data_IF_658321726869
#
_entry.id   IF_658321726869
#
_cell.length_a   1.000
_cell.length_b   1.000
_cell.length_c   1.000
_cell.angle_alpha   90.00
_cell.angle_beta   90.00
_cell.angle_gamma   90.00
#
_symmetry.space_group_name_H-M   'P 1'
#
loop_
_entity.id
_entity.type
_entity.pdbx_description
1 polymer ?
#
# COMPACT_ATOMS: atom_id res chain seq x y z
N UNK A 1 -15.76 5.18 24.90
CA UNK A 1 -15.39 5.92 24.79
C UNK A 1 -13.67 5.60 23.72
N UNK A 2 -13.22 4.71 25.06
CA UNK A 2 -11.96 4.31 24.62
C UNK A 2 -12.10 3.15 23.25
N UNK A 3 -12.56 2.31 22.85
CA UNK A 3 -12.60 1.86 21.74
C UNK A 3 -13.49 2.23 20.34
N UNK A 4 -14.08 3.67 20.85
CA UNK A 4 -14.25 4.52 19.51
C UNK A 4 -13.00 4.78 18.52
N UNK A 5 -12.11 5.77 19.49
CA UNK A 5 -10.96 6.40 19.47
C UNK A 5 -10.56 5.29 19.36
N UNK A 6 -9.82 4.48 19.35
CA UNK A 6 -9.37 2.88 18.26
C UNK A 6 -9.81 2.75 17.00
N UNK A 7 -10.98 3.05 16.95
CA UNK A 7 -11.40 2.59 15.53
C UNK A 7 -11.40 3.99 14.86
N UNK A 8 -11.16 5.07 15.00
CA UNK A 8 -10.54 5.90 14.59
C UNK A 8 -9.92 5.93 13.89
N UNK A 9 -8.61 5.23 15.05
CA UNK A 9 -7.01 5.78 15.09
C UNK A 9 -6.56 5.00 13.64
N UNK A 10 -7.29 3.65 13.12
CA UNK A 10 -7.16 2.96 12.76
C UNK A 10 -6.98 3.34 10.91
N UNK A 11 -7.90 3.83 10.70
CA UNK A 11 -8.35 4.61 9.30
C UNK A 11 -7.45 5.52 8.84
N UNK A 12 -6.37 6.31 9.62
CA UNK A 12 -5.24 6.59 8.94
C UNK A 12 -3.73 6.40 8.60
N UNK A 13 -3.68 4.87 8.45
CA UNK A 13 -2.53 4.28 8.15
C UNK A 13 -2.28 4.42 6.43
N UNK A 14 -0.81 4.94 5.94
CA UNK A 14 -0.88 4.90 4.41
C UNK A 14 -1.05 5.97 4.07
N UNK A 15 -1.94 7.35 4.73
CA UNK A 15 -2.73 8.30 4.04
C UNK A 15 -1.68 8.89 2.70
N UNK A 16 -0.65 9.24 2.48
CA UNK A 16 0.29 10.36 2.30
C UNK A 16 0.42 9.23 0.68
N UNK A 17 0.73 7.86 0.98
CA UNK A 17 0.79 7.24 -0.30
C UNK A 17 -0.65 6.90 -0.77
N UNK A 18 -1.40 6.53 -0.11
CA UNK A 18 -2.61 6.26 -0.96
C UNK A 18 -3.31 7.74 -1.18
N UNK A 19 -3.16 8.90 -1.27
CA UNK A 19 -3.03 10.39 -1.87
C UNK A 19 -2.31 10.63 -3.11
N UNK A 20 -1.33 10.04 -3.01
CA UNK A 20 -0.84 9.95 -4.16
C UNK A 20 -1.04 9.11 -5.73
N UNK A 21 -0.93 7.58 -5.05
CA UNK A 21 -1.31 7.04 -5.77
C UNK A 21 -2.91 6.64 -5.81
N UNK A 22 -3.56 7.46 -5.31
CA UNK A 22 -5.31 7.57 -5.77
C UNK A 22 -5.48 7.76 -7.00
N UNK A 23 -4.35 8.56 -7.85
CA UNK A 23 -4.19 9.31 -9.17
C UNK A 23 -4.01 8.00 -10.34
N UNK A 24 -4.89 7.95 -11.16
CA UNK A 24 -4.93 6.87 -12.06
C UNK A 24 -2.90 7.05 -12.81
N UNK A 25 -2.93 8.15 -13.29
CA UNK A 25 -1.70 8.34 -13.42
C UNK A 25 -0.66 8.11 -13.22
N UNK A 26 -0.69 8.59 -11.49
CA UNK A 26 0.35 7.99 -10.68
C UNK A 26 0.61 6.59 -10.38
N UNK A 27 -0.30 6.08 -10.17
CA UNK A 27 -1.19 4.35 -10.24
C UNK A 27 -0.34 3.58 -11.56
N UNK A 28 -0.69 4.22 -12.38
CA UNK A 28 -0.03 3.53 -14.16
C UNK A 28 1.15 3.77 -13.62
N UNK A 29 1.70 5.06 -13.77
CA UNK A 29 3.41 5.07 -13.42
C UNK A 29 3.84 3.80 -12.74
N UNK A 30 3.29 3.51 -11.76
CA UNK A 30 3.87 2.61 -10.36
C UNK A 30 3.49 1.13 -10.98
N UNK A 31 2.44 0.91 -11.52
CA UNK A 31 2.39 -0.57 -12.60
C UNK A 31 3.25 -0.55 -12.84
N UNK A 32 3.56 0.04 -13.96
CA UNK A 32 4.51 -0.02 -15.20
C UNK A 32 6.16 -0.14 -14.70
N UNK A 33 6.36 0.56 -13.73
CA UNK A 33 7.34 0.20 -13.07
C UNK A 33 7.87 -1.06 -12.53
N UNK A 34 6.88 -1.97 -11.65
CA UNK A 34 6.86 -2.59 -11.50
C UNK A 34 6.60 -3.72 -11.84
N UNK A 35 6.06 -4.01 -13.00
CA UNK A 35 5.71 -5.18 -14.06
C UNK A 35 6.57 -4.97 -15.21
N UNK A 36 7.57 -4.00 -15.91
CA UNK A 36 8.26 -3.36 -16.61
C UNK A 36 7.53 -3.35 -18.00
N UNK A 37 6.39 -2.82 -17.57
CA UNK A 37 5.55 -2.51 -18.47
C UNK A 37 5.18 -1.07 -19.24
N UNK A 38 4.57 -0.90 -20.35
CA UNK A 38 4.64 0.95 -21.13
C UNK A 38 2.91 0.91 -21.61
N UNK A 39 2.05 0.80 -20.18
CA UNK A 39 0.67 1.26 -20.86
C UNK A 39 0.30 3.05 -20.43
N UNK A 40 -0.25 3.14 -21.81
CA UNK A 40 -0.19 5.19 -22.06
C UNK A 40 -1.48 5.24 -21.63
N UNK A 41 -2.12 4.60 -21.56
CA UNK A 41 -4.31 5.38 -21.26
C UNK A 41 -4.06 4.46 -19.95
N UNK A 42 -4.89 5.76 -19.36
CA UNK A 42 -5.38 5.26 -17.84
C UNK A 42 -7.39 5.05 -18.16
N UNK A 43 -7.88 4.83 -18.95
CA UNK A 43 -9.24 4.72 -19.37
C UNK A 43 -9.29 2.99 -18.93
N UNK A 44 -8.40 2.29 -19.16
CA UNK A 44 -8.71 0.54 -18.87
C UNK A 44 -8.28 0.57 -17.19
N UNK A 45 -8.22 1.40 -16.80
CA UNK A 45 -7.27 1.11 -15.35
C UNK A 45 -8.76 1.68 -14.17
N UNK A 46 -9.49 0.96 -13.42
CA UNK A 46 -10.70 0.78 -12.43
C UNK A 46 -10.07 0.88 -11.25
N UNK A 47 -10.13 1.86 -10.30
CA UNK A 47 -9.70 1.39 -9.06
C UNK A 47 -11.57 1.25 -8.37
N UNK A 48 -11.16 0.36 -7.55
CA UNK A 48 -12.44 -0.43 -7.10
C UNK A 48 -11.53 -1.00 -5.30
N UNK A 49 -11.35 0.03 -4.98
CA UNK A 49 -10.72 -0.05 -3.24
C UNK A 49 -11.98 -0.13 -2.59
N UNK A 50 -12.37 -0.65 -1.37
CA UNK A 50 -13.04 -0.70 -0.80
C UNK A 50 -13.45 0.89 0.28
N UNK A 51 -14.35 1.52 0.05
CA UNK A 51 -14.44 2.68 1.00
C UNK A 51 -15.23 2.16 2.35
N UNK A 52 -16.04 1.15 2.14
CA UNK A 52 -16.84 0.99 3.55
C UNK A 52 -16.86 -0.51 3.78
N UNK A 53 -15.28 -0.96 4.38
CA UNK A 53 -15.84 -2.35 4.88
C UNK A 53 -16.26 -2.09 6.83
N UNK A 54 -17.18 -2.05 6.71
CA UNK A 54 -17.85 -1.73 8.24
C UNK A 54 -17.85 -2.89 8.90
N UNK A 55 -17.25 -4.18 8.59
CA UNK A 55 -16.83 -5.17 9.63
C UNK A 55 -15.31 -5.71 8.94
N UNK A 56 -14.53 -5.89 10.45
CA UNK A 56 -13.22 -5.98 10.22
C UNK A 56 -12.24 -5.36 10.05
N UNK A 57 -11.92 -3.85 10.00
CA UNK A 57 -11.21 -3.23 9.81
C UNK A 57 -9.98 -3.19 8.89
N UNK A 58 -10.69 -3.78 7.86
CA UNK A 58 -9.34 -4.91 6.49
C UNK A 58 -9.85 -3.85 5.72
N UNK A 59 -9.05 -2.79 5.46
CA UNK A 59 -8.89 -1.57 4.22
C UNK A 59 -7.52 -2.23 3.20
N UNK A 60 -7.80 -2.99 2.07
CA UNK A 60 -6.60 -2.32 1.63
C UNK A 60 -6.29 -0.73 0.97
N UNK A 61 -4.94 -0.16 0.95
CA UNK A 61 -4.79 0.98 0.94
C UNK A 61 -5.34 1.23 -0.88
N UNK A 62 -4.87 0.32 -2.03
CA UNK A 62 -5.50 0.94 -2.94
C UNK A 62 -5.26 -0.51 -3.79
N UNK A 63 -6.93 -1.11 -4.60
CA UNK A 63 -6.99 -1.98 -5.25
C UNK A 63 -7.55 -1.59 -6.48
N UNK A 64 -7.22 -1.98 -7.73
CA UNK A 64 -7.98 -1.63 -9.22
C UNK A 64 -7.72 -3.07 -10.01
N UNK A 65 -8.34 -2.50 -10.91
CA UNK A 65 -8.19 -3.75 -12.23
C UNK A 65 -7.38 -2.92 -13.64
N UNK A 66 -6.51 -3.66 -13.89
CA UNK A 66 -5.83 -2.85 -14.88
C UNK A 66 -5.91 -3.89 -16.34
N UNK A 67 -7.21 -4.13 -17.15
CA UNK A 67 -6.57 -5.18 -18.48
C UNK A 67 -7.51 -6.69 -17.46
N UNK A 68 -6.70 -7.60 -17.68
CA UNK A 68 -7.28 -9.02 -17.07
C UNK A 68 -6.48 -9.24 -15.48
N UNK A 69 -6.09 -8.17 -14.72
CA UNK A 69 -5.38 -8.16 -13.39
C UNK A 69 -6.05 -7.32 -12.73
N UNK A 70 -6.17 -7.67 -11.40
CA UNK A 70 -6.71 -7.52 -9.86
C UNK A 70 -5.55 -6.82 -9.26
N UNK A 71 -5.08 -5.86 -8.86
CA UNK A 71 -3.80 -5.52 -8.43
C UNK A 71 -4.27 -5.07 -6.75
N UNK A 72 -3.90 -5.02 -5.76
CA UNK A 72 -4.17 -5.48 -4.83
C UNK A 72 -2.61 -4.56 -4.38
N UNK A 73 -2.65 -3.27 -3.58
CA UNK A 73 -1.20 -2.46 -3.07
C UNK A 73 -1.60 -2.15 -1.36
N UNK A 74 -0.85 -2.16 -1.15
CA UNK A 74 -0.77 -1.84 0.39
C UNK A 74 0.81 -1.16 0.73
N UNK A 75 0.39 -0.14 1.84
CA UNK A 75 2.28 0.26 2.06
C UNK A 75 2.10 -0.03 3.41
N UNK A 76 3.15 -0.39 3.92
CA UNK A 76 3.78 -1.05 5.35
C UNK A 76 4.96 0.24 6.13
N UNK A 77 4.97 0.38 7.07
CA UNK A 77 5.60 0.98 8.03
C UNK A 77 6.61 0.02 8.65
N UNK A 78 5.73 -0.69 9.23
CA UNK A 78 5.88 -2.02 10.01
C UNK A 78 5.77 -3.94 9.33
N UNK A 79 6.71 -4.49 8.94
CA UNK A 79 6.57 -6.02 8.50
C UNK A 79 5.52 -6.30 9.23
N UNK A 80 3.89 -6.85 8.25
CA UNK A 80 3.14 -7.94 9.09
C UNK A 80 2.71 -8.83 8.05
N UNK A 81 3.68 -10.26 9.08
CA UNK A 81 3.44 -11.76 8.72
C UNK A 81 2.59 -12.21 7.85
N UNK A 82 1.01 -11.34 8.54
CA UNK A 82 -0.22 -11.95 8.50
C UNK A 82 -0.89 -11.31 7.14
N UNK A 83 0.13 -10.73 6.55
CA UNK A 83 -0.69 -9.85 5.15
C UNK A 83 -1.07 -10.85 4.09
N UNK A 84 -0.84 -12.26 4.02
CA UNK A 84 -1.43 -13.29 3.04
C UNK A 84 -2.78 -13.74 3.07
N UNK A 85 -2.92 -13.97 5.06
CA UNK A 85 -4.49 -13.74 5.36
C UNK A 85 -4.79 -12.77 5.06
N UNK A 86 -4.81 -11.45 5.28
CA UNK A 86 -5.65 -10.50 5.31
C UNK A 86 -6.16 -10.15 4.03
N UNK A 87 -5.02 -10.58 2.94
CA UNK A 87 -5.21 -10.05 1.52
C UNK A 87 -6.16 -11.70 0.85
N UNK A 88 -6.09 -12.43 1.19
CA UNK A 88 -6.90 -14.26 1.29
C UNK A 88 -8.77 -13.40 1.71
N UNK A 89 -9.04 -12.51 2.59
CA UNK A 89 -10.02 -12.38 2.88
C UNK A 89 -10.43 -10.88 2.13
N UNK A 90 -9.65 -10.04 1.99
CA UNK A 90 -10.31 -8.92 1.13
C UNK A 90 -10.05 -9.56 -0.24
N UNK A 91 -9.27 -10.44 -0.96
CA UNK A 91 -9.59 -10.75 -2.18
C UNK A 91 -11.06 -11.77 -2.54
N UNK A 92 -11.69 -12.07 -1.52
CA UNK A 92 -12.40 -13.11 -1.57
C UNK A 92 -13.60 -12.42 -1.75
N UNK A 93 -14.04 -11.15 -0.85
CA UNK A 93 -14.73 -9.90 -1.06
C UNK A 93 -14.66 -9.68 -2.35
N UNK A 94 -13.83 -9.05 -2.94
CA UNK A 94 -14.39 -8.28 -4.66
C UNK A 94 -14.10 -9.59 -5.43
N UNK A 95 -13.86 -10.89 -5.50
CA UNK A 95 -14.12 -11.90 -6.05
C UNK A 95 -15.97 -11.93 -6.00
N UNK A 96 -16.44 -11.82 -4.46
CA UNK A 96 -17.85 -12.33 -4.49
C UNK A 96 -18.48 -10.99 -5.44
N UNK A 97 -18.17 -9.98 -5.89
CA UNK A 97 -18.58 -9.00 -6.22
C UNK A 97 -18.77 -9.06 -8.04
N UNK A 98 -17.41 -9.77 -7.98
CA UNK A 98 -17.59 -10.30 -9.96
C UNK A 98 -18.54 -11.24 -10.52
N UNK A 99 -19.06 -11.83 -9.59
CA UNK A 99 -19.98 -13.09 -9.83
C UNK A 99 -20.95 -12.67 -9.68
N UNK A 100 -21.96 -12.98 -10.73
CA UNK A 100 -23.21 -13.25 -10.52
C UNK A 100 -23.82 -14.89 -10.04
N UNK A 101 -24.64 -14.82 -8.74
CA UNK A 101 -24.62 -16.32 -8.24
C UNK A 101 -25.07 -17.36 -9.21
N UNK A 102 -25.98 -17.05 -9.78
CA UNK A 102 -26.11 -18.08 -10.73
C UNK A 102 -25.38 -18.67 -11.63
N UNK A 103 -24.35 -18.08 -12.02
CA UNK A 103 -22.90 -18.47 -12.69
C UNK A 103 -22.35 -19.48 -12.02
N UNK A 104 -22.26 -19.33 -10.57
CA UNK A 104 -21.06 -20.24 -10.10
C UNK A 104 -21.57 -21.87 -9.89
N UNK A 105 -23.05 -22.09 -10.22
CA UNK A 105 -23.73 -23.48 -10.56
C UNK A 105 -23.58 -23.84 -11.59
N UNK A 106 -23.25 -23.45 -12.45
CA UNK A 106 -23.44 -23.56 -13.99
C UNK A 106 -22.05 -24.78 -14.38
N UNK A 107 -22.00 -25.16 -15.37
CA UNK A 107 -21.05 -26.31 -15.76
C UNK A 107 -19.67 -25.47 -16.58
N UNK A 108 -19.64 -24.49 -16.59
CA UNK A 108 -18.80 -23.56 -17.36
C UNK A 108 -18.11 -22.62 -16.18
N UNK A 109 -16.67 -22.76 -16.89
CA UNK A 109 -15.62 -22.12 -15.72
C UNK A 109 -15.61 -20.24 -15.65
N UNK A 110 -16.27 -19.76 -14.58
CA UNK A 110 -16.28 -18.47 -14.41
C UNK A 110 -14.76 -17.82 -14.94
N UNK A 111 -14.79 -16.93 -15.24
CA UNK A 111 -13.17 -16.11 -15.48
C UNK A 111 -13.24 -14.74 -14.75
N UNK A 112 -12.46 -14.91 -13.86
CA UNK A 112 -12.05 -13.38 -12.97
C UNK A 112 -10.91 -12.91 -13.39
N UNK A 113 -10.80 -11.73 -13.35
CA UNK A 113 -9.37 -11.01 -13.09
C UNK A 113 -7.98 -11.62 -11.92
N UNK A 114 -7.05 -12.25 -12.76
CA UNK A 114 -5.67 -12.57 -12.08
C UNK A 114 -5.71 -11.72 -10.75
N UNK A 115 -5.59 -12.35 -9.70
CA UNK A 115 -5.29 -10.69 -8.63
C UNK A 115 -3.54 -11.06 -8.49
N UNK A 116 -2.83 -10.07 -7.80
CA UNK A 116 -1.72 -9.40 -7.37
C UNK A 116 -1.86 -8.93 -6.35
N UNK A 117 -0.88 -9.27 -5.51
CA UNK A 117 -0.59 -8.45 -3.83
C UNK A 117 0.72 -8.15 -3.43
N UNK A 118 1.17 -6.73 -3.25
CA UNK A 118 2.23 -6.30 -2.84
C UNK A 118 2.17 -5.23 -2.22
N UNK A 119 3.03 -5.49 -1.27
CA UNK A 119 3.12 -4.54 -0.31
C UNK A 119 4.02 -3.84 -0.36
N UNK A 120 4.31 -2.53 -0.51
CA UNK A 120 5.46 -0.85 -0.13
C UNK A 120 5.93 -1.20 1.35
N UNK A 121 7.10 -1.64 1.62
CA UNK A 121 7.67 -1.40 2.89
C UNK A 121 8.53 -0.31 2.34
N UNK A 122 8.44 0.59 3.63
CA UNK A 122 9.53 1.44 4.10
C UNK A 122 9.75 2.12 5.61
N UNK A 123 9.57 0.68 6.28
CA UNK A 123 10.18 0.56 7.78
C UNK A 123 11.04 0.83 7.76
N UNK A 124 11.67 1.31 9.43
CA UNK A 124 13.45 1.49 9.65
C UNK A 124 13.88 -0.31 9.93
N UNK A 125 12.98 -1.53 10.47
CA UNK A 125 13.71 -2.62 10.54
C UNK A 125 14.34 -2.85 9.25
N UNK A 126 15.18 -4.03 9.22
CA UNK A 126 15.74 -4.25 8.39
C UNK A 126 14.90 -5.69 7.63
N UNK A 127 15.04 -5.11 6.14
CA UNK A 127 14.26 -5.99 5.08
C UNK A 127 14.73 -6.05 3.77
N UNK A 128 15.19 -7.07 3.19
CA UNK A 128 15.48 -7.85 1.99
C UNK A 128 14.96 -7.02 0.83
N UNK A 129 15.56 -6.43 -0.15
CA UNK A 129 14.82 -5.73 -1.40
C UNK A 129 13.56 -6.21 -1.72
N UNK A 130 13.83 -7.60 -2.05
CA UNK A 130 12.16 -8.19 -2.32
C UNK A 130 12.08 -9.54 -1.51
N UNK A 131 11.44 -10.05 -0.78
CA UNK A 131 10.08 -10.80 -0.03
C UNK A 131 9.19 -11.48 -0.63
N UNK A 132 9.01 -12.70 -0.72
CA UNK A 132 7.87 -13.39 -0.67
C UNK A 132 6.80 -13.82 0.54
N UNK A 133 5.73 -13.38 0.72
CA UNK A 133 5.31 -13.79 1.99
C UNK A 133 4.39 -14.88 1.50
N UNK A 134 4.13 -15.63 2.55
CA UNK A 134 3.54 -17.01 2.16
C UNK A 134 2.22 -17.39 2.99
N UNK A 135 1.06 -17.52 2.47
CA UNK A 135 -0.19 -17.93 2.89
C UNK A 135 -0.12 -19.57 3.62
N UNK A 136 0.89 -20.12 3.33
CA UNK A 136 1.37 -21.40 3.88
C UNK A 136 2.15 -21.74 5.25
N UNK A 137 2.23 -20.44 5.37
CA UNK A 137 3.57 -20.25 6.43
C UNK A 137 3.05 -19.71 7.95
N UNK A 138 1.30 -19.63 7.49
CA UNK A 138 0.26 -19.18 8.69
C UNK A 138 -0.31 -20.62 9.15
N UNK A 139 0.05 -21.51 8.13
CA UNK A 139 -0.90 -23.14 8.45
C UNK A 139 -0.09 -23.84 9.97
N UNK A 140 -1.16 -24.26 10.73
CA UNK A 140 -0.60 -25.25 11.67
C UNK A 140 0.38 -26.10 11.26
N UNK A 141 0.29 -27.07 10.45
CA UNK A 141 1.16 -28.32 9.87
C UNK A 141 1.43 -27.35 8.77
N UNK A 142 2.65 -28.16 8.40
CA UNK A 142 3.32 -27.97 7.12
C UNK A 142 3.28 -29.04 6.50
N UNK A 143 2.94 -28.75 5.19
CA UNK A 143 3.00 -29.54 4.20
C UNK A 143 3.90 -29.19 2.83
N UNK A 144 4.52 -30.40 2.10
CA UNK A 144 5.23 -30.16 0.37
C UNK A 144 4.09 -29.57 0.16
N UNK A 145 3.36 -30.29 -0.07
CA UNK A 145 2.26 -29.01 -1.14
C UNK A 145 1.44 -28.75 -0.41
N UNK A 146 0.36 -27.75 -0.90
CA UNK A 146 -0.77 -27.22 0.01
C UNK A 146 -1.78 -26.42 -0.84
N UNK A 147 -3.04 -27.24 -0.92
CA UNK A 147 -4.66 -26.72 -1.65
C UNK A 147 -5.02 -25.78 -1.82
N UNK A 148 -4.05 -24.47 -0.72
CA UNK A 148 -4.27 -23.20 -0.64
C UNK A 148 -2.94 -22.12 -0.72
N UNK A 149 -2.76 -21.67 -1.30
CA UNK A 149 -1.75 -20.87 -1.11
C UNK A 149 -2.15 -19.27 -2.11
N UNK A 150 -1.24 -18.44 -1.05
CA UNK A 150 -1.56 -16.86 -1.33
C UNK A 150 -0.20 -16.34 -1.57
N UNK A 151 0.31 -15.54 -2.20
CA UNK A 151 1.66 -15.19 -2.07
C UNK A 151 1.47 -13.73 -2.50
N UNK A 152 2.31 -13.10 -1.60
CA UNK A 152 2.30 -11.76 -1.43
C UNK A 152 3.70 -11.45 -1.52
N UNK A 153 4.11 -10.31 -2.71
CA UNK A 153 5.44 -9.35 -2.58
C UNK A 153 5.66 -8.42 -1.93
N UNK A 154 6.67 -8.51 -1.35
CA UNK A 154 7.03 -7.46 -0.62
C UNK A 154 8.17 -6.46 -1.23
N UNK A 155 8.18 -5.46 -1.60
CA UNK A 155 9.04 -4.75 -1.95
C UNK A 155 9.71 -3.54 -0.97
N UNK A 156 11.03 -3.42 -0.68
CA UNK A 156 11.69 -2.45 0.03
C UNK A 156 11.40 -1.22 -0.75
N UNK A 157 10.81 -0.29 -0.27
CA UNK A 157 10.96 1.34 -1.00
C UNK A 157 11.65 2.32 -0.49
N UNK A 158 12.56 1.89 0.69
CA UNK A 158 13.63 2.77 0.92
C UNK A 158 14.58 3.13 0.17
N UNK A 159 15.31 4.04 0.42
CA UNK A 159 16.20 4.82 -0.39
C UNK A 159 17.53 3.86 -0.75
N UNK A 160 18.23 3.67 -1.93
CA UNK A 160 19.05 2.54 -2.33
C UNK A 160 18.45 1.22 -2.49
N UNK A 161 17.18 0.69 -2.55
CA UNK A 161 16.14 -0.56 -2.52
C UNK A 161 15.65 -0.48 -4.08
N UNK A 162 15.49 -1.47 -4.39
CA UNK A 162 14.54 -1.74 -5.89
C UNK A 162 14.87 -0.19 -6.84
N UNK A 163 15.84 -0.27 -6.91
CA UNK A 163 16.62 0.76 -7.98
C UNK A 163 15.79 1.51 -9.23
N UNK A 164 15.78 -0.18 -9.98
CA UNK A 164 15.05 0.15 -11.25
C UNK A 164 13.84 0.09 -11.16
N UNK A 165 13.17 0.16 -10.05
CA UNK A 165 11.47 0.90 -9.56
C UNK A 165 11.87 2.19 -9.16
N UNK A 166 12.19 2.28 -8.82
CA UNK A 166 12.51 3.63 -7.88
C UNK A 166 12.68 4.89 -9.52
N UNK A 167 13.91 4.37 -10.13
CA UNK A 167 14.28 5.23 -11.66
C UNK A 167 12.65 5.18 -12.32
N UNK A 168 12.14 4.42 -12.72
CA UNK A 168 10.56 3.92 -13.44
C UNK A 168 9.66 4.81 -12.81
N UNK A 169 9.63 4.81 -11.56
CA UNK A 169 8.02 5.77 -11.00
C UNK A 169 8.65 6.98 -10.23
N UNK A 170 9.18 7.97 -10.67
CA UNK A 170 9.27 9.11 -10.19
C UNK A 170 8.38 9.17 -9.14
N UNK A 171 6.94 9.46 -8.66
CA UNK A 171 6.23 9.60 -7.83
C UNK A 171 6.46 8.67 -6.53
N UNK A 172 7.51 7.28 -6.73
CA UNK A 172 7.43 6.50 -5.81
C UNK A 172 8.67 6.88 -5.14
N UNK A 173 9.45 6.99 -6.23
CA UNK A 173 11.14 7.43 -5.81
C UNK A 173 10.69 9.13 -4.53
N UNK A 174 10.06 9.97 -5.29
CA UNK A 174 10.32 11.64 -4.00
C UNK A 174 9.52 11.23 -3.20
N UNK A 175 8.28 9.97 -3.24
CA UNK A 175 7.80 10.15 -2.14
C UNK A 175 8.67 9.01 -1.11
N UNK A 176 10.01 8.02 -1.30
CA UNK A 176 10.80 7.87 -0.52
C UNK A 176 11.91 8.71 0.00
N UNK A 177 12.06 9.57 -0.83
CA UNK A 177 12.80 11.00 0.14
C UNK A 177 11.87 11.64 0.87
N UNK A 178 10.90 11.85 0.49
CA UNK A 178 9.81 12.68 1.56
C UNK A 178 9.93 11.91 3.31
N UNK A 179 10.11 10.94 2.99
CA UNK A 179 9.85 9.98 4.05
C UNK A 179 10.97 9.66 4.81
N UNK A 180 11.87 9.68 4.43
CA UNK A 180 13.39 9.77 4.76
C UNK A 180 13.56 11.10 5.67
N UNK A 181 13.83 11.67 4.92
CA UNK A 181 13.71 13.28 5.47
C UNK A 181 12.63 13.57 6.85
N UNK A 182 11.54 13.30 6.80
CA UNK A 182 11.08 13.03 7.87
C UNK A 182 11.55 12.35 8.88
N UNK A 183 11.86 11.04 8.92
CA UNK A 183 12.61 9.96 10.08
C UNK A 183 14.24 10.92 9.97
N UNK A 184 14.64 11.30 9.33
CA UNK A 184 16.13 12.34 9.82
C UNK A 184 15.65 13.54 10.30
N UNK A 185 14.91 14.21 10.28
CA UNK A 185 14.58 15.57 10.91
C UNK A 185 13.54 14.81 12.66
N UNK A 186 12.82 13.45 12.45
CA UNK A 186 12.51 13.47 13.87
C UNK A 186 13.59 13.01 14.91
N UNK A 187 14.37 12.97 14.25
CA UNK A 187 15.83 11.84 15.21
C UNK A 187 16.02 13.27 16.13
N UNK A 188 15.92 14.48 15.61
CA UNK A 188 16.33 15.92 16.13
C UNK A 188 15.58 16.68 17.01
N UNK A 189 14.48 16.67 16.18
CA UNK A 189 13.14 17.38 16.62
C UNK A 189 11.81 16.73 16.51
N UNK A 190 10.77 17.37 17.47
CA UNK A 190 9.44 17.08 17.44
C UNK A 190 8.92 16.72 15.66
N UNK A 191 7.54 15.44 15.72
CA UNK A 191 7.21 15.39 14.86
C UNK A 191 6.79 16.17 13.75
N UNK A 192 5.74 17.44 14.03
CA UNK A 192 5.37 18.26 13.78
C UNK A 192 6.47 19.38 12.58
N UNK A 193 7.22 19.80 13.51
CA UNK A 193 8.50 20.30 13.01
C UNK A 193 9.17 19.55 11.85
N UNK A 194 9.36 18.00 12.00
CA UNK A 194 9.80 17.05 11.57
C UNK A 194 9.22 17.43 9.93
N UNK A 195 7.85 17.04 9.77
CA UNK A 195 7.23 17.58 8.72
C UNK A 195 6.99 18.21 7.83
N UNK A 196 6.81 19.33 8.81
CA UNK A 196 6.74 20.40 7.79
C UNK A 196 8.27 21.09 7.14
N UNK A 197 9.28 20.81 7.93
CA UNK A 197 10.57 20.95 7.60
C UNK A 197 11.04 20.18 6.04
N UNK A 198 10.10 19.05 6.01
CA UNK A 198 10.57 17.62 5.12
C UNK A 198 9.98 18.39 4.07
N UNK A 199 8.21 18.62 4.03
CA UNK A 199 7.58 18.97 3.04
C UNK A 199 8.22 20.48 2.47
N UNK A 200 8.47 21.45 3.58
CA UNK A 200 9.10 22.85 2.67
C UNK A 200 10.05 22.78 2.02
N UNK A 201 11.27 21.77 2.19
CA UNK A 201 12.32 21.34 1.65
C UNK A 201 12.07 20.65 0.66
N UNK A 202 11.24 19.95 0.14
CA UNK A 202 10.62 19.00 -0.90
C UNK A 202 10.02 20.07 -1.91
N UNK A 203 9.50 20.92 -1.13
CA UNK A 203 8.92 22.06 -2.24
C UNK A 203 9.75 22.66 -3.57
N UNK A 204 10.96 23.02 -2.50
CA UNK A 204 11.62 23.55 -2.60
C UNK A 204 12.96 23.24 -3.69
N UNK A 205 12.75 21.99 -3.51
CA UNK A 205 13.84 20.85 -4.45
C UNK A 205 12.62 20.63 -5.99
N UNK A 206 11.80 20.65 -5.76
CA UNK A 206 11.26 20.07 -6.77
C UNK A 206 10.76 18.75 -6.52
N UNK A 207 10.63 18.65 -5.37
CA UNK A 207 10.26 17.27 -4.98
C UNK A 207 8.34 16.84 -4.88
N UNK A 208 7.71 16.06 -4.99
CA UNK A 208 6.62 16.05 -5.43
C UNK A 208 5.81 17.78 -5.03
N UNK A 209 6.25 18.86 -5.69
CA UNK A 209 6.07 20.16 -5.47
C UNK A 209 4.86 20.49 -5.69
N UNK A 210 4.10 19.75 -6.56
CA UNK A 210 2.97 20.13 -6.99
C UNK A 210 1.53 19.46 -6.33
N UNK A 211 2.13 18.27 -5.16
CA UNK A 211 0.88 17.63 -4.58
C UNK A 211 1.71 18.79 -3.41
N UNK A 212 2.42 18.63 -3.00
CA UNK A 212 2.40 19.61 -1.44
C UNK A 212 1.96 20.54 -1.25
N UNK A 213 1.72 21.79 -2.41
CA UNK A 213 1.52 22.84 -2.56
C UNK A 213 0.20 22.79 -2.30
N UNK A 214 -0.84 21.91 -3.24
CA UNK A 214 -2.16 21.73 -2.74
C UNK A 214 -2.65 21.44 -1.65
N UNK A 215 -1.81 19.94 -1.48
CA UNK A 215 -2.40 19.03 -0.19
C UNK A 215 -1.62 19.66 1.04
N UNK A 216 -0.81 20.20 1.10
CA UNK A 216 0.36 21.10 2.37
C UNK A 216 -0.50 20.51 4.10
N UNK A 217 -1.97 21.27 4.24
CA UNK A 217 -2.26 21.06 5.62
C UNK A 217 -2.89 19.35 5.68
N UNK A 218 -3.52 18.81 4.81
CA UNK A 218 -3.66 17.62 5.26
C UNK A 218 -2.37 16.55 5.03
N UNK A 219 -1.28 16.64 4.31
CA UNK A 219 -0.45 15.73 4.47
C UNK A 219 0.54 16.05 5.93
N UNK A 220 0.55 17.12 6.50
CA UNK A 220 1.55 17.62 7.66
C UNK A 220 0.36 17.06 8.54
N UNK A 221 -1.11 16.61 8.76
CA UNK A 221 -2.26 16.54 9.65
C UNK A 221 -1.82 14.97 9.76
N UNK A 222 -1.85 14.40 8.76
CA UNK A 222 -2.13 12.71 8.29
C UNK A 222 -0.45 12.45 8.91
N UNK A 223 0.46 12.74 7.97
CA UNK A 223 1.88 12.51 8.38
C UNK A 223 2.10 11.90 10.16
N UNK A 224 1.72 13.13 10.79
CA UNK A 224 1.87 13.69 12.31
C UNK A 224 1.04 12.18 12.81
N UNK A 225 0.00 12.05 12.34
CA UNK A 225 -0.95 10.71 12.96
C UNK A 225 -0.69 9.55 12.56
N UNK A 226 0.31 9.66 11.33
CA UNK A 226 0.89 7.63 10.72
C UNK A 226 2.39 7.55 12.18
N UNK A 227 2.97 8.78 12.09
CA UNK A 227 4.38 8.64 12.87
C UNK A 227 3.75 8.23 14.45
N UNK A 228 2.59 8.74 14.83
CA UNK A 228 2.59 8.65 16.58
C UNK A 228 1.92 7.21 16.37
N UNK A 229 1.00 6.60 15.60
CA UNK A 229 0.41 5.48 15.83
C UNK A 229 1.49 4.51 15.64
N UNK A 230 2.76 4.21 14.50
CA UNK A 230 4.08 3.85 14.53
C UNK A 230 4.18 3.91 16.13
N UNK A 231 5.02 4.96 16.37
CA UNK A 231 5.30 4.41 18.19
C UNK A 231 4.70 4.12 19.10
N UNK A 232 3.28 3.97 18.94
CA UNK A 232 1.93 2.97 20.10
C UNK A 232 2.37 1.71 19.24
N UNK A 233 2.25 1.68 18.36
CA UNK A 233 2.33 -0.27 17.91
C UNK A 233 3.80 -1.01 18.43
N UNK A 234 5.04 -0.28 18.36
CA UNK A 234 6.01 -0.44 18.57
C UNK A 234 6.16 -0.89 20.69
N UNK A 235 5.04 -0.05 21.20
CA UNK A 235 5.06 0.18 22.39
C UNK A 235 4.24 -1.63 23.06
N UNK A 236 4.04 -2.13 22.14
CA UNK A 236 2.73 -3.80 21.94
C UNK A 236 3.53 -4.79 21.59
#
# INVERSE_FOLDING_TARGET
MKKQQLKMQRNYKDTVFRMLFNNKEALLSLYNAINGTHYERTDDLEIITLENAVYMAMKNDIAFILGLYMNLYEHQSTLNPNMPLRDLFYIAKQMEKLVVDDTLYSSRVVKIPTPKFIVFYNGVDACEERRILKLSDAFQKKEEEVDLELKVLVLNINAGMNRQIMESCRTLKEYSIYVERVRKYRADMPIEQAVEKAVTECIRENILADFFKKQRAEVVAMSILEYNEEEEIKKI
#
